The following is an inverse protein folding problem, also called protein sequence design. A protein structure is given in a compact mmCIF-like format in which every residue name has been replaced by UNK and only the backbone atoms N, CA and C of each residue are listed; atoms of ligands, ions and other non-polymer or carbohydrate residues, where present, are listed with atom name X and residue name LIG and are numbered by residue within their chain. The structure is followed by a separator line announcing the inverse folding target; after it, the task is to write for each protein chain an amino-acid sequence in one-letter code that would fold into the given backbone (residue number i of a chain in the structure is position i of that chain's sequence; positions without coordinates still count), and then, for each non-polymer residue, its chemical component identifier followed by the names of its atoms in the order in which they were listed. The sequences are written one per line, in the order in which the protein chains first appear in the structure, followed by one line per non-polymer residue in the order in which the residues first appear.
data_IF_418863301268
#
_entry.id   IF_418863301268
#
_cell.length_a   1.000
_cell.length_b   1.000
_cell.length_c   1.000
_cell.angle_alpha   90.00
_cell.angle_beta   90.00
_cell.angle_gamma   90.00
#
_symmetry.space_group_name_H-M   'P 1'
#
loop_
_entity.id
_entity.type
_entity.pdbx_description
1 polymer ?
#
# COMPACT_ATOMS: atom_id res chain seq x y z
N UNK A 1 -55.65 -44.97 44.67
CA UNK A 1 -55.42 -43.42 45.10
C UNK A 1 -54.08 -43.52 43.59
N UNK A 2 -53.97 -42.57 42.75
CA UNK A 2 -53.64 -42.58 41.45
C UNK A 2 -52.88 -41.68 41.25
N UNK A 3 -51.82 -41.37 41.65
CA UNK A 3 -51.01 -39.61 40.78
C UNK A 3 -50.46 -39.79 39.60
N UNK A 4 -50.95 -39.30 38.93
CA UNK A 4 -50.60 -39.31 37.33
C UNK A 4 -49.69 -38.00 37.46
N UNK A 5 -48.30 -37.97 37.25
CA UNK A 5 -47.32 -37.13 37.08
C UNK A 5 -47.00 -36.55 35.51
N UNK A 6 -47.43 -35.52 35.59
CA UNK A 6 -47.62 -34.58 34.12
C UNK A 6 -46.14 -34.43 33.75
N UNK A 7 -45.48 -35.05 32.33
CA UNK A 7 -44.43 -34.47 32.09
C UNK A 7 -44.49 -33.09 31.27
N UNK A 8 -43.57 -32.56 31.34
CA UNK A 8 -43.08 -31.32 31.40
C UNK A 8 -42.87 -31.05 29.69
N UNK A 9 -43.17 -31.04 28.98
CA UNK A 9 -42.50 -30.84 27.63
C UNK A 9 -41.79 -29.28 27.55
N UNK A 10 -40.69 -29.76 27.30
CA UNK A 10 -39.44 -28.51 27.31
C UNK A 10 -39.59 -28.26 25.97
N UNK A 11 -40.50 -27.34 25.24
CA UNK A 11 -40.30 -26.79 23.78
C UNK A 11 -39.18 -26.27 23.55
N UNK A 12 -38.05 -27.18 22.96
CA UNK A 12 -36.37 -26.16 22.53
C UNK A 12 -37.14 -25.62 21.74
N UNK A 13 -37.14 -24.16 21.96
CA UNK A 13 -36.79 -23.87 20.64
C UNK A 13 -35.46 -23.55 20.00
N UNK A 14 -35.46 -23.86 18.43
CA UNK A 14 -34.28 -24.31 17.64
C UNK A 14 -33.05 -23.70 17.79
N UNK A 15 -31.83 -24.26 18.51
CA UNK A 15 -31.02 -23.24 18.54
C UNK A 15 -30.29 -22.91 16.77
N UNK A 16 -30.56 -21.39 16.97
CA UNK A 16 -30.10 -20.46 15.64
C UNK A 16 -28.69 -21.39 15.04
N UNK A 17 -28.53 -21.77 13.47
CA UNK A 17 -27.44 -22.70 13.26
C UNK A 17 -26.44 -21.84 13.22
N UNK A 18 -25.64 -22.65 13.37
CA UNK A 18 -24.43 -22.52 13.93
C UNK A 18 -23.65 -21.66 12.74
N UNK A 19 -22.90 -20.49 13.08
CA UNK A 19 -22.64 -19.64 12.26
C UNK A 19 -21.88 -19.84 11.07
N UNK A 20 -21.05 -21.15 11.49
CA UNK A 20 -19.45 -21.21 10.53
C UNK A 20 -19.89 -22.82 10.00
N UNK A 21 -21.43 -23.09 9.78
CA UNK A 21 -21.58 -24.25 8.44
C UNK A 21 -21.68 -23.74 7.25
N UNK A 22 -20.73 -22.88 6.68
CA UNK A 22 -20.91 -22.44 5.34
C UNK A 22 -21.66 -23.51 4.20
N UNK A 23 -21.32 -24.54 4.50
CA UNK A 23 -21.44 -25.69 3.78
C UNK A 23 -23.01 -26.17 4.03
N UNK A 24 -23.79 -25.98 5.01
CA UNK A 24 -24.99 -26.78 5.20
C UNK A 24 -26.18 -26.03 4.06
N UNK A 25 -25.52 -24.92 3.41
CA UNK A 25 -26.54 -24.39 2.33
C UNK A 25 -26.77 -25.29 1.26
N UNK A 26 -25.77 -25.95 0.97
CA UNK A 26 -25.51 -26.76 -0.26
C UNK A 26 -26.00 -28.55 0.23
N UNK A 27 -26.74 -29.06 -0.99
CA UNK A 27 -27.64 -30.55 -0.69
C UNK A 27 -25.76 -31.41 -0.72
N UNK A 28 -26.37 -32.47 0.36
CA UNK A 28 -24.91 -33.67 0.51
C UNK A 28 -24.50 -34.38 -0.41
N UNK A 29 -25.49 -34.64 -1.61
CA UNK A 29 -24.82 -35.94 -2.33
C UNK A 29 -23.90 -34.85 -2.83
N UNK A 30 -23.64 -33.30 -3.27
CA UNK A 30 -23.11 -33.20 -3.85
C UNK A 30 -21.99 -32.40 -3.52
N UNK A 31 -21.50 -32.14 -1.83
CA UNK A 31 -20.37 -31.62 -1.39
C UNK A 31 -19.85 -32.92 -0.55
N UNK A 32 -20.75 -34.06 -0.54
CA UNK A 32 -20.59 -34.89 0.23
C UNK A 32 -18.65 -35.60 -0.10
N UNK A 33 -17.85 -35.69 -1.08
CA UNK A 33 -16.62 -36.12 -1.22
C UNK A 33 -15.84 -34.43 -1.08
N UNK A 34 -15.96 -33.21 -1.48
CA UNK A 34 -15.28 -32.66 -1.54
C UNK A 34 -15.65 -32.02 0.32
N UNK A 35 -16.62 -32.34 1.17
CA UNK A 35 -16.29 -31.89 2.39
C UNK A 35 -15.51 -33.27 3.61
N UNK A 36 -15.34 -34.26 2.69
CA UNK A 36 -14.58 -35.49 3.09
C UNK A 36 -13.22 -35.28 2.97
N UNK A 37 -12.92 -34.51 2.41
CA UNK A 37 -11.38 -33.77 1.48
C UNK A 37 -11.01 -32.62 2.31
N UNK A 38 -11.98 -31.98 2.65
CA UNK A 38 -12.11 -30.43 2.78
C UNK A 38 -11.55 -30.85 4.84
N UNK A 39 -12.23 -31.52 5.14
CA UNK A 39 -12.77 -32.22 6.46
C UNK A 39 -11.20 -32.67 7.09
N UNK A 40 -10.39 -33.40 6.14
CA UNK A 40 -9.00 -34.03 6.22
C UNK A 40 -7.71 -33.21 5.73
N UNK A 41 -8.42 -32.19 5.02
CA UNK A 41 -7.36 -30.96 5.07
C UNK A 41 -7.29 -30.38 6.38
N UNK A 42 -8.14 -29.34 6.85
CA UNK A 42 -8.80 -28.78 7.69
C UNK A 42 -8.11 -29.20 9.01
N UNK A 43 -8.33 -30.69 9.35
CA UNK A 43 -8.38 -31.58 10.89
C UNK A 43 -6.42 -31.08 10.42
N UNK A 44 -5.80 -31.22 9.50
CA UNK A 44 -4.52 -31.07 9.55
C UNK A 44 -3.51 -29.82 9.09
N UNK A 45 -4.39 -28.81 9.02
CA UNK A 45 -3.97 -27.06 8.98
C UNK A 45 -4.32 -26.01 9.74
N UNK A 46 -5.88 -26.65 10.42
CA UNK A 46 -6.23 -25.55 10.95
C UNK A 46 -7.35 -24.49 10.16
N UNK A 47 -7.08 -24.33 9.15
CA UNK A 47 -7.27 -23.41 8.04
C UNK A 47 -8.97 -22.68 8.52
N UNK A 48 -9.85 -23.54 8.45
CA UNK A 48 -11.14 -22.96 8.64
C UNK A 48 -11.14 -22.28 10.44
N UNK A 49 -10.43 -22.57 11.25
CA UNK A 49 -10.84 -22.18 12.37
C UNK A 49 -9.91 -20.65 12.12
N UNK A 50 -8.62 -20.50 11.32
CA UNK A 50 -7.91 -19.32 11.11
C UNK A 50 -8.97 -18.67 10.46
N UNK A 51 -9.57 -18.70 9.20
CA UNK A 51 -10.90 -18.59 8.64
C UNK A 51 -11.45 -17.78 9.21
N UNK A 52 -12.16 -18.55 10.05
CA UNK A 52 -13.51 -18.00 10.95
C UNK A 52 -12.57 -16.87 11.47
N UNK A 53 -11.63 -17.47 12.56
CA UNK A 53 -11.26 -15.79 12.91
C UNK A 53 -10.90 -14.23 12.58
N UNK A 54 -10.46 -14.62 11.27
CA UNK A 54 -9.98 -13.86 10.57
C UNK A 54 -11.64 -12.82 9.99
N UNK A 55 -12.80 -13.54 9.25
CA UNK A 55 -13.39 -13.17 8.84
C UNK A 55 -15.06 -13.02 9.93
N UNK A 56 -14.69 -13.22 11.05
CA UNK A 56 -15.68 -13.07 12.54
C UNK A 56 -15.12 -12.15 13.30
N UNK A 57 -13.81 -11.42 12.84
CA UNK A 57 -13.15 -10.73 14.08
C UNK A 57 -14.15 -9.20 13.96
N UNK A 58 -13.88 -8.65 15.35
CA UNK A 58 -15.27 -7.42 15.46
C UNK A 58 -14.21 -6.38 15.20
N UNK A 59 -14.60 -5.50 14.06
CA UNK A 59 -14.12 -4.55 13.54
C UNK A 59 -15.22 -2.95 13.96
N UNK A 60 -14.85 -2.16 13.96
CA UNK A 60 -15.30 -0.39 14.15
C UNK A 60 -16.46 -0.33 13.30
N UNK A 61 -17.61 -0.24 13.53
CA UNK A 61 -18.69 -0.40 12.49
C UNK A 61 -18.48 1.30 11.91
N UNK A 62 -17.90 2.35 12.44
CA UNK A 62 -17.59 3.37 11.88
C UNK A 62 -16.63 3.96 10.78
N UNK A 63 -16.50 2.84 10.56
CA UNK A 63 -14.56 2.85 9.77
C UNK A 63 -14.96 3.76 8.62
N UNK A 64 -16.04 3.67 7.93
CA UNK A 64 -16.37 4.29 6.57
C UNK A 64 -15.82 3.74 5.70
N UNK A 65 -16.21 3.88 4.33
CA UNK A 65 -15.14 4.16 3.11
C UNK A 65 -13.87 4.29 3.17
N UNK A 66 -13.46 5.02 3.60
CA UNK A 66 -12.10 5.55 3.64
C UNK A 66 -10.87 4.15 4.52
N UNK A 67 -11.45 3.45 5.05
CA UNK A 67 -10.90 2.45 5.55
C UNK A 67 -10.33 0.92 5.08
N UNK A 68 -11.09 1.02 3.62
CA UNK A 68 -10.97 -0.13 2.80
C UNK A 68 -9.64 0.25 1.24
N UNK A 69 -9.39 1.50 1.98
CA UNK A 69 -8.01 1.66 1.22
C UNK A 69 -6.55 0.56 1.27
N UNK A 70 -6.57 0.51 2.42
CA UNK A 70 -5.61 -0.50 2.81
C UNK A 70 -5.43 -2.40 2.09
N UNK A 71 -6.75 -2.75 2.46
CA UNK A 71 -7.45 -3.53 1.82
C UNK A 71 -7.41 -4.01 -0.04
N UNK A 72 -7.68 -2.18 -0.82
CA UNK A 72 -7.47 -2.15 -1.85
C UNK A 72 -6.06 -2.16 -2.56
N UNK A 73 -5.46 -1.67 -1.40
CA UNK A 73 -3.90 -1.77 -1.98
C UNK A 73 -3.23 -2.93 -2.14
N UNK A 74 -3.96 -3.58 -1.20
CA UNK A 74 -3.22 -5.32 -1.12
C UNK A 74 -4.10 -6.09 -2.05
N UNK A 75 -5.12 -5.87 -2.50
CA UNK A 75 -5.15 -6.62 -4.22
C UNK A 75 -4.67 -5.75 -4.92
N UNK A 76 -4.80 -4.80 -5.37
CA UNK A 76 -3.75 -4.20 -6.20
C UNK A 76 -2.28 -5.00 -6.27
N UNK A 77 -1.82 -5.10 -5.26
CA UNK A 77 -0.69 -5.38 -5.28
C UNK A 77 -0.80 -7.10 -5.82
N UNK A 78 -1.53 -7.81 -5.43
CA UNK A 78 -1.78 -9.41 -6.10
C UNK A 78 -1.85 -9.00 -7.65
N UNK A 79 -2.56 -8.21 -8.17
CA UNK A 79 -2.81 -7.94 -9.44
C UNK A 79 -1.32 -7.40 -9.94
N UNK A 80 -0.27 -6.76 -9.46
CA UNK A 80 0.74 -6.43 -9.70
C UNK A 80 1.52 -7.96 -10.13
N UNK A 81 1.80 -8.71 -9.20
CA UNK A 81 2.01 -10.17 -9.29
C UNK A 81 1.94 -10.88 -9.94
N UNK A 82 0.51 -11.28 -10.19
CA UNK A 82 0.29 -11.89 -11.47
C UNK A 82 0.30 -11.35 -12.76
N UNK A 83 0.24 -10.30 -13.26
CA UNK A 83 0.58 -9.73 -14.19
C UNK A 83 2.41 -9.72 -14.59
N UNK A 84 2.89 -9.37 -13.57
CA UNK A 84 4.19 -9.43 -13.07
C UNK A 84 5.03 -11.12 -13.71
N UNK A 85 4.42 -11.83 -13.01
CA UNK A 85 4.71 -13.17 -13.27
C UNK A 85 4.25 -13.48 -15.10
N UNK A 86 3.24 -13.00 -15.52
CA UNK A 86 3.04 -13.56 -16.90
C UNK A 86 4.26 -12.74 -17.68
N UNK A 87 4.16 -11.46 -17.72
CA UNK A 87 4.99 -10.51 -17.79
C UNK A 87 6.51 -11.21 -18.23
N UNK A 88 7.29 -12.28 -17.23
CA UNK A 88 8.24 -12.75 -17.10
C UNK A 88 8.15 -14.04 -17.74
N UNK A 89 7.04 -14.66 -18.49
CA UNK A 89 7.53 -15.46 -18.96
C UNK A 89 7.71 -15.47 -20.64
N UNK A 90 7.55 -14.17 -21.41
CA UNK A 90 8.14 -13.42 -22.72
C UNK A 90 9.01 -12.26 -22.28
N UNK A 91 9.64 -11.95 -21.46
CA UNK A 91 10.21 -10.80 -21.29
C UNK A 91 11.56 -11.19 -20.98
N UNK A 92 12.47 -10.73 -21.84
CA UNK A 92 13.62 -11.36 -21.89
C UNK A 92 15.09 -9.99 -21.57
N UNK A 93 15.87 -10.42 -20.37
CA UNK A 93 16.42 -9.51 -19.36
C UNK A 93 17.86 -8.75 -20.54
N UNK A 94 17.78 -8.91 -21.42
CA UNK A 94 18.75 -8.26 -22.56
C UNK A 94 19.18 -7.16 -23.27
N UNK A 95 19.90 -6.32 -23.20
CA UNK A 95 19.97 -5.07 -24.20
C UNK A 95 19.75 -5.04 -25.50
N UNK A 96 19.68 -6.57 -26.34
CA UNK A 96 19.46 -6.29 -27.07
C UNK A 96 18.49 -7.08 -27.83
N UNK A 97 17.21 -7.70 -26.70
CA UNK A 97 16.06 -8.41 -26.95
C UNK A 97 15.00 -7.58 -26.14
N UNK A 98 15.58 -7.04 -25.14
CA UNK A 98 14.59 -6.44 -24.11
C UNK A 98 13.11 -5.57 -24.60
N UNK A 99 13.61 -4.68 -25.85
CA UNK A 99 12.47 -3.88 -26.26
C UNK A 99 11.77 -4.81 -27.39
N UNK A 100 12.41 -6.22 -28.37
CA UNK A 100 12.21 -6.55 -29.00
C UNK A 100 11.21 -7.80 -28.77
N UNK A 101 11.48 -8.17 -27.40
CA UNK A 101 10.33 -9.20 -26.47
C UNK A 101 9.19 -8.22 -26.08
N UNK A 102 9.14 -6.92 -26.05
CA UNK A 102 8.21 -6.38 -25.23
C UNK A 102 7.47 -5.93 -27.01
N UNK A 103 7.69 -5.78 -27.56
CA UNK A 103 7.22 -5.54 -28.91
C UNK A 103 6.18 -6.49 -29.36
N UNK A 104 7.21 -7.94 -29.31
CA UNK A 104 6.57 -9.25 -29.71
C UNK A 104 5.34 -9.22 -28.30
N UNK A 105 5.19 -9.08 -27.61
CA UNK A 105 3.89 -9.02 -26.33
C UNK A 105 2.96 -8.15 -26.71
N UNK A 106 3.24 -6.73 -27.42
CA UNK A 106 2.47 -5.38 -27.65
C UNK A 106 1.89 -6.73 -29.19
N UNK A 107 2.21 -6.68 -30.15
CA UNK A 107 1.67 -7.24 -31.50
C UNK A 107 1.22 -8.16 -32.09
N UNK A 108 2.03 -9.23 -31.49
CA UNK A 108 1.87 -10.95 -31.63
C UNK A 108 0.92 -11.59 -30.72
N UNK A 109 1.49 -11.47 -29.32
CA UNK A 109 0.51 -11.92 -28.29
C UNK A 109 -0.71 -11.45 -28.12
N UNK A 110 -1.66 -12.70 -28.01
CA UNK A 110 -3.36 -12.32 -27.59
C UNK A 110 -3.52 -11.27 -27.00
N UNK A 111 -3.05 -11.11 -25.55
CA UNK A 111 -3.33 -10.83 -24.42
C UNK A 111 -1.92 -10.08 -23.59
N UNK A 112 -0.46 -10.12 -24.23
CA UNK A 112 0.31 -9.23 -23.90
C UNK A 112 0.20 -7.75 -23.39
N UNK A 113 0.03 -7.28 -24.76
CA UNK A 113 -0.25 -5.70 -24.35
C UNK A 113 -1.42 -5.41 -23.47
N UNK A 114 -2.41 -6.13 -22.73
CA UNK A 114 -3.27 -5.76 -22.26
C UNK A 114 -2.94 -6.12 -20.54
N UNK A 115 -1.78 -7.51 -20.64
CA UNK A 115 -1.50 -7.81 -19.12
C UNK A 115 -0.40 -6.88 -19.11
N UNK A 116 0.06 -6.39 -19.83
CA UNK A 116 1.37 -4.78 -19.81
C UNK A 116 0.73 -3.69 -19.65
N UNK A 117 -0.37 -3.01 -19.97
CA UNK A 117 -1.04 -2.46 -19.75
C UNK A 117 -1.85 -2.83 -18.69
N UNK A 118 -2.34 -3.98 -17.98
CA UNK A 118 -2.80 -4.16 -16.52
C UNK A 118 -1.98 -3.49 -15.39
N UNK A 119 -0.23 -3.95 -15.97
CA UNK A 119 0.67 -4.17 -14.79
C UNK A 119 1.19 -2.19 -14.75
N UNK A 120 0.98 -1.66 -15.63
CA UNK A 120 1.55 -0.08 -15.91
C UNK A 120 0.28 0.68 -14.77
N UNK A 121 -1.15 0.49 -15.50
CA UNK A 121 -2.40 1.18 -14.91
C UNK A 121 -2.55 0.73 -13.25
N UNK A 122 -1.80 -0.42 -13.10
CA UNK A 122 -2.07 -1.03 -11.49
C UNK A 122 -1.09 -0.37 -10.88
N UNK A 123 -0.07 -0.04 -11.66
CA UNK A 123 0.93 0.61 -10.74
C UNK A 123 0.52 2.02 -10.30
N UNK A 124 0.20 2.80 -11.43
CA UNK A 124 -0.01 4.25 -11.29
C UNK A 124 -1.60 4.29 -10.39
N UNK A 125 -2.84 3.25 -10.19
CA UNK A 125 -3.27 3.54 -9.52
C UNK A 125 -2.80 3.10 -7.72
N UNK A 126 -2.31 1.98 -8.06
CA UNK A 126 -1.36 1.41 -6.74
C UNK A 126 -0.18 2.86 -5.96
N UNK A 127 0.29 3.47 -6.43
CA UNK A 127 0.68 5.02 -6.10
C UNK A 127 -0.25 6.12 -6.03
N UNK A 128 -1.52 6.10 -6.04
CA UNK A 128 -2.46 7.05 -5.43
C UNK A 128 -3.30 6.01 -4.66
N UNK A 129 -3.47 4.85 -4.51
CA UNK A 129 -4.66 4.58 -3.34
C UNK A 129 -3.66 4.31 -1.97
N UNK A 130 -2.36 4.33 -2.13
CA UNK A 130 -1.37 3.73 -1.12
C UNK A 130 -1.03 5.11 -0.45
N UNK A 131 -0.85 6.24 -1.34
CA UNK A 131 -1.02 7.82 -0.88
C UNK A 131 -2.02 7.99 -0.01
N UNK A 132 -3.03 7.81 -1.23
CA UNK A 132 -4.53 8.05 0.00
C UNK A 132 -4.62 7.47 1.23
N UNK A 133 -4.02 5.68 0.92
CA UNK A 133 -4.27 5.44 2.60
C UNK A 133 -3.17 5.91 3.43
N UNK A 134 -2.21 6.26 3.26
CA UNK A 134 -1.31 6.87 4.41
C UNK A 134 -1.90 8.55 4.94
N UNK A 135 -2.50 9.25 3.91
CA UNK A 135 -2.76 10.38 3.82
C UNK A 135 -3.99 9.89 5.35
N UNK A 136 -5.13 9.23 4.87
CA UNK A 136 -6.17 8.76 5.72
C UNK A 136 -5.41 8.54 7.06
N UNK A 137 -4.38 7.49 7.31
CA UNK A 137 -3.99 7.20 8.39
C UNK A 137 -3.18 8.22 9.04
N UNK A 138 -2.55 9.41 8.76
CA UNK A 138 -2.49 10.51 8.65
C UNK A 138 -3.01 11.34 9.25
N UNK A 139 -4.22 11.43 8.74
CA UNK A 139 -5.82 12.35 9.07
C UNK A 139 -6.14 12.27 10.64
N UNK A 140 -6.44 10.55 10.52
CA UNK A 140 -7.13 9.71 11.99
C UNK A 140 -6.01 9.64 12.90
N UNK A 141 -4.50 9.94 12.76
CA UNK A 141 -3.91 9.89 14.04
C UNK A 141 -3.78 7.89 14.21
N UNK A 142 -3.95 7.32 13.51
CA UNK A 142 -3.86 5.89 13.37
C UNK A 142 -2.42 5.46 13.85
N UNK A 143 -0.96 6.15 13.30
CA UNK A 143 -0.03 6.12 13.71
C UNK A 143 0.42 6.31 15.06
N UNK A 144 -0.39 7.02 15.70
CA UNK A 144 0.25 7.28 17.54
C UNK A 144 0.03 5.88 18.30
N UNK A 145 0.47 5.76 19.80
CA UNK A 145 0.51 4.66 20.44
C UNK A 145 -0.48 3.50 20.60
N UNK A 146 -0.70 2.39 20.04
CA UNK A 146 0.63 1.49 19.78
C UNK A 146 0.71 1.20 18.59
N UNK A 147 0.78 2.08 17.96
CA UNK A 147 1.02 1.99 16.29
C UNK A 147 1.76 2.26 15.81
N UNK A 148 3.11 2.96 16.36
CA UNK A 148 3.80 3.66 15.71
C UNK A 148 4.58 2.50 14.93
N UNK A 149 5.02 1.39 15.35
CA UNK A 149 5.51 0.31 14.13
C UNK A 149 4.73 -0.25 12.90
N UNK A 150 3.66 0.05 13.15
CA UNK A 150 2.77 -0.59 11.79
C UNK A 150 2.55 1.08 11.36
N UNK A 151 2.91 2.29 11.53
CA UNK A 151 3.42 3.26 10.73
C UNK A 151 4.52 3.50 10.20
N UNK A 152 5.65 3.18 10.88
CA UNK A 152 7.17 2.61 10.15
C UNK A 152 7.13 1.70 9.20
N UNK A 153 6.39 0.61 9.19
CA UNK A 153 5.92 0.02 8.24
C UNK A 153 5.76 0.31 6.91
N UNK A 154 4.45 1.11 7.28
CA UNK A 154 3.57 1.45 6.42
C UNK A 154 4.81 2.65 5.19
N UNK A 155 5.52 3.31 6.08
CA UNK A 155 6.24 4.30 5.09
C UNK A 155 7.48 3.54 4.25
N UNK A 156 8.26 2.34 5.21
CA UNK A 156 8.50 1.53 4.78
C UNK A 156 8.40 0.86 3.06
N UNK A 157 7.33 0.43 3.06
CA UNK A 157 6.02 -0.08 2.09
C UNK A 157 5.92 1.16 1.12
N UNK A 158 5.51 1.63 1.59
CA UNK A 158 5.41 3.32 0.18
C UNK A 158 6.73 3.54 -0.74
N UNK A 159 7.97 4.14 0.27
CA UNK A 159 9.16 4.19 -0.23
C UNK A 159 9.42 2.58 -1.44
N UNK A 160 9.24 1.89 -0.89
CA UNK A 160 9.58 0.40 -1.14
C UNK A 160 9.05 -0.07 -2.62
N UNK A 161 7.41 0.54 -2.60
CA UNK A 161 6.80 0.68 -4.01
C UNK A 161 7.07 1.65 -5.14
N UNK A 162 7.81 3.00 -4.46
CA UNK A 162 8.71 4.05 -5.25
C UNK A 162 9.35 3.24 -5.87
N UNK A 163 10.40 2.56 -4.87
CA UNK A 163 11.58 1.55 -5.47
C UNK A 163 11.00 0.59 -6.18
N UNK A 164 10.02 0.55 -6.56
CA UNK A 164 9.07 -0.74 -7.64
C UNK A 164 8.94 -0.22 -8.73
N UNK A 165 8.29 0.59 -8.98
CA UNK A 165 7.80 1.44 -9.80
C UNK A 165 8.84 2.27 -10.78
N UNK A 166 10.17 2.54 -9.85
CA UNK A 166 10.91 3.26 -10.76
C UNK A 166 11.73 2.16 -11.29
N UNK A 167 12.26 1.05 -10.57
CA UNK A 167 13.02 -0.45 -11.38
C UNK A 167 11.93 -0.74 -12.20
N UNK A 168 10.79 -1.36 -12.29
CA UNK A 168 9.95 -1.33 -13.40
C UNK A 168 10.30 -0.61 -14.63
N UNK A 169 9.63 0.86 -14.44
CA UNK A 169 10.19 2.04 -15.92
C UNK A 169 11.19 1.82 -16.17
N UNK A 170 12.44 1.13 -16.16
CA UNK A 170 13.67 0.83 -16.37
C UNK A 170 14.12 -0.14 -17.62
N UNK A 171 13.11 -1.46 -17.38
CA UNK A 171 13.30 -2.61 -17.76
C UNK A 171 12.94 -2.48 -19.32
N UNK A 172 12.03 -1.93 -19.79
CA UNK A 172 11.70 -1.68 -21.10
C UNK A 172 12.37 -1.64 -22.40
N UNK A 173 13.80 -1.22 -22.04
CA UNK A 173 14.88 -0.49 -23.05
C UNK A 173 14.53 0.01 -23.57
N UNK A 174 13.62 0.53 -24.19
CA UNK A 174 12.95 1.76 -25.14
C UNK A 174 13.97 2.83 -24.46
N UNK A 175 13.95 4.07 -25.28
CA UNK A 175 13.96 5.52 -25.14
C UNK A 175 14.22 6.19 -23.85
N UNK A 176 12.85 5.57 -23.41
CA UNK A 176 12.07 6.54 -22.28
C UNK A 176 13.00 5.64 -21.36
N UNK A 177 12.92 4.36 -20.84
CA UNK A 177 13.67 3.36 -20.17
C UNK A 177 15.31 3.87 -19.87
N UNK A 178 16.21 3.68 -21.32
CA UNK A 178 17.64 4.02 -21.72
C UNK A 178 17.65 5.22 -20.41
N UNK A 179 17.18 6.46 -21.04
CA UNK A 179 17.52 7.38 -20.38
C UNK A 179 16.76 7.90 -18.80
N UNK A 180 15.89 7.62 -18.53
CA UNK A 180 15.78 7.22 -16.73
C UNK A 180 16.87 6.28 -16.38
N UNK A 181 16.67 5.56 -16.50
CA UNK A 181 18.03 4.82 -16.09
C UNK A 181 19.04 5.62 -15.87
N UNK A 182 20.13 5.91 -16.90
CA UNK A 182 20.79 6.98 -17.20
C UNK A 182 21.00 8.29 -15.94
N UNK A 183 19.52 8.71 -15.71
CA UNK A 183 19.63 9.56 -14.81
C UNK A 183 19.44 9.18 -13.59
N UNK A 184 18.48 8.16 -13.36
CA UNK A 184 17.83 7.67 -11.59
C UNK A 184 19.63 7.40 -11.29
N UNK A 185 19.92 6.18 -12.19
CA UNK A 185 21.40 5.71 -11.46
C UNK A 185 22.51 6.84 -11.50
N UNK A 186 22.20 7.93 -12.00
CA UNK A 186 23.75 8.65 -11.46
C UNK A 186 23.53 9.73 -10.75
N UNK A 187 22.16 9.91 -9.80
CA UNK A 187 21.47 10.48 -8.75
C UNK A 187 22.66 10.35 -7.83
N UNK A 188 22.88 9.17 -7.14
CA UNK A 188 23.77 8.47 -6.13
C UNK A 188 25.54 9.29 -6.51
N UNK A 189 25.69 9.50 -7.93
CA UNK A 189 27.01 9.53 -8.02
C UNK A 189 27.18 11.66 -7.21
N UNK A 190 26.74 12.45 -7.00
CA UNK A 190 26.47 13.77 -6.54
C UNK A 190 26.70 13.78 -5.14
N UNK A 191 26.18 12.30 -4.32
CA UNK A 191 26.74 12.03 -2.96
C UNK A 191 27.86 12.09 -2.55
N UNK A 192 28.46 12.69 -1.96
CA UNK A 192 30.21 13.06 -1.33
C UNK A 192 30.62 11.99 -0.50
N UNK A 193 31.68 11.39 -1.22
CA UNK A 193 32.61 10.03 -0.80
C UNK A 193 31.87 8.93 -1.35
N UNK A 194 30.76 8.66 -0.97
CA UNK A 194 30.22 7.49 -1.36
C UNK A 194 29.49 7.20 -3.07
N UNK A 195 29.26 8.35 -3.54
CA UNK A 195 28.20 8.64 -4.48
C UNK A 195 28.68 7.55 -5.62
N UNK A 196 29.89 7.89 -6.37
CA UNK A 196 30.26 7.50 -7.05
C UNK A 196 30.44 5.72 -7.20
N UNK A 197 30.67 5.02 -6.09
CA UNK A 197 30.68 3.49 -5.56
C UNK A 197 29.64 2.93 -5.79
N UNK A 198 28.05 3.47 -5.12
CA UNK A 198 26.74 3.43 -4.73
C UNK A 198 26.68 3.31 -6.88
N UNK A 199 26.54 4.72 -7.83
CA UNK A 199 26.60 4.98 -9.14
C UNK A 199 27.19 2.99 -9.57
N UNK A 200 28.39 3.30 -9.12
CA UNK A 200 28.97 2.23 -10.18
C UNK A 200 28.36 0.48 -9.75
N UNK A 201 28.55 0.72 -8.32
CA UNK A 201 27.99 -0.59 -7.93
C UNK A 201 26.33 -1.06 -8.91
N UNK A 202 25.91 -0.44 -8.55
CA UNK A 202 24.34 -0.22 -9.44
C UNK A 202 24.25 -0.77 -10.99
N UNK A 203 25.26 0.01 -11.69
CA UNK A 203 25.38 0.18 -13.36
C UNK A 203 26.35 -1.20 -13.43
N UNK A 204 27.02 -1.77 -12.01
CA UNK A 204 28.18 -2.56 -12.82
C UNK A 204 29.18 -1.91 -13.76
N UNK A 205 29.84 -0.72 -13.65
CA UNK A 205 30.71 -0.04 -14.14
C UNK A 205 30.02 1.34 -14.67
N UNK A 206 31.13 2.12 -15.52
CA UNK A 206 30.75 3.29 -15.69
C UNK A 206 29.85 3.71 -16.43
N UNK A 207 29.12 3.06 -17.28
CA UNK A 207 27.98 3.11 -18.18
C UNK A 207 26.82 2.53 -18.17
N UNK A 208 25.94 3.12 -18.36
CA UNK A 208 24.30 2.04 -18.36
C UNK A 208 24.53 1.09 -19.69
N UNK A 209 24.02 -0.18 -19.39
CA UNK A 209 24.58 -1.72 -19.94
C UNK A 209 23.50 -2.45 -19.79
N UNK A 210 24.31 -3.66 -20.38
CA UNK A 210 23.99 -5.07 -20.12
C UNK A 210 23.82 -5.64 -18.29
N UNK A 211 24.79 -5.28 -17.91
CA UNK A 211 24.74 -5.37 -16.45
C UNK A 211 23.76 -4.03 -15.39
N UNK A 212 23.71 -3.15 -16.05
CA UNK A 212 22.52 -2.47 -15.11
C UNK A 212 21.33 -2.78 -15.62
N UNK A 213 21.08 -3.50 -16.34
CA UNK A 213 19.37 -3.80 -16.92
C UNK A 213 19.37 -5.47 -15.85
N UNK A 214 19.70 -6.22 -16.32
CA UNK A 214 20.68 -7.62 -15.50
C UNK A 214 19.84 -6.77 -13.83
N UNK A 215 20.65 -5.99 -13.61
CA UNK A 215 20.67 -5.55 -11.78
C UNK A 215 19.24 -5.11 -11.91
N UNK A 216 19.26 -4.27 -12.42
CA UNK A 216 17.60 -3.55 -12.33
C UNK A 216 16.19 -4.72 -12.40
N UNK A 217 16.84 -5.71 -13.13
CA UNK A 217 16.13 -6.65 -13.57
C UNK A 217 15.32 -7.91 -12.02
N UNK A 218 16.92 -8.39 -11.67
CA UNK A 218 16.69 -8.67 -10.39
C UNK A 218 16.32 -8.06 -9.22
N UNK A 219 16.25 -6.75 -8.67
CA UNK A 219 15.84 -5.91 -7.85
C UNK A 219 14.60 -5.95 -8.01
N UNK A 220 13.54 -5.71 -9.32
CA UNK A 220 12.39 -5.72 -9.40
C UNK A 220 12.00 -6.67 -9.70
N UNK A 221 12.37 -7.61 -9.78
CA UNK A 221 11.51 -9.38 -10.25
C UNK A 221 11.68 -10.29 -8.77
N UNK A 222 12.74 -9.88 -8.00
CA UNK A 222 13.32 -10.97 -6.98
C UNK A 222 13.45 -10.34 -5.90
N UNK A 223 13.96 -9.57 -5.49
CA UNK A 223 14.64 -8.65 -4.48
C UNK A 223 13.54 -7.78 -3.90
N UNK A 224 12.93 -6.88 -4.47
CA UNK A 224 12.25 -5.70 -3.97
C UNK A 224 11.34 -6.57 -3.54
N UNK A 225 10.17 -7.42 -4.12
CA UNK A 225 9.13 -8.23 -4.15
C UNK A 225 9.00 -9.17 -2.84
N UNK A 226 10.53 -9.81 -2.95
CA UNK A 226 10.51 -10.61 -1.46
C UNK A 226 10.63 -9.58 -0.31
N UNK A 227 11.17 -8.45 -0.23
CA UNK A 227 11.03 -7.52 0.69
C UNK A 227 9.93 -7.04 0.82
N UNK A 228 9.03 -6.44 0.07
CA UNK A 228 7.45 -6.20 -0.05
C UNK A 228 6.49 -7.27 0.53
N UNK A 229 6.80 -8.35 0.56
CA UNK A 229 5.84 -9.64 1.27
C UNK A 229 6.26 -9.72 2.56
N UNK A 230 7.86 -9.75 2.73
CA UNK A 230 7.68 -9.83 4.36
C UNK A 230 7.28 -8.36 5.17
N UNK A 231 7.47 -6.97 4.60
CA UNK A 231 7.14 -6.20 5.10
C UNK A 231 5.60 -6.22 5.30
N UNK A 232 5.24 -6.59 3.99
CA UNK A 232 3.24 -6.60 4.43
C UNK A 232 2.83 -7.66 4.97
N UNK A 233 3.69 -8.21 5.35
CA UNK A 233 3.26 -9.40 6.56
C UNK A 233 3.39 -9.05 7.85
N UNK A 234 4.46 -8.40 7.82
CA UNK A 234 4.93 -7.57 9.55
C UNK A 234 3.67 -6.35 9.37
N UNK A 235 3.25 -5.66 8.25
CA UNK A 235 2.53 -4.52 8.82
C UNK A 235 0.93 -5.47 8.81
N UNK A 236 0.18 -6.35 8.75
CA UNK A 236 -0.47 -7.02 8.90
C UNK A 236 -0.80 -7.62 9.96
N UNK A 237 0.47 -8.25 10.76
CA UNK A 237 0.69 -8.89 11.56
C UNK A 237 0.68 -8.11 12.93
N UNK A 238 1.19 -6.66 12.58
CA UNK A 238 1.12 -5.62 13.23
C UNK A 238 -0.63 -4.77 14.04
N UNK A 239 -1.23 -4.40 12.26
CA UNK A 239 -2.82 -3.90 12.32
C UNK A 239 -3.26 -5.38 13.16
N UNK A 240 -3.18 -6.73 12.65
CA UNK A 240 -3.89 -7.84 13.46
C UNK A 240 -3.65 -7.21 15.22
N UNK A 241 -2.25 -7.27 15.77
CA UNK A 241 -1.80 -7.51 16.67
C UNK A 241 -2.37 -6.32 17.67
N UNK A 242 -2.62 -5.11 17.26
CA UNK A 242 -3.49 -3.93 17.58
C UNK A 242 -4.46 -3.33 17.25
N UNK A 243 -5.30 -4.41 16.98
CA UNK A 243 -6.55 -3.65 15.99
C UNK A 243 -6.65 -2.25 15.21
N UNK A 244 -7.86 -2.56 14.01
CA UNK A 244 -8.24 -1.27 13.19
C UNK A 244 -8.31 -0.06 14.66
N UNK A 245 -7.91 1.32 14.63
CA UNK A 245 -8.40 2.16 14.90
C UNK A 245 -10.09 2.93 14.40
N UNK A 246 -10.91 3.04 15.04
CA UNK A 246 -12.02 3.54 15.07
C UNK A 246 -12.15 4.85 14.53
N UNK A 247 -12.85 5.70 13.88
CA UNK A 247 -13.26 6.53 13.45
C UNK A 247 -13.00 7.71 14.97
N UNK A 248 -12.10 8.87 14.58
CA UNK A 248 -12.02 10.04 15.65
C UNK A 248 -13.57 10.45 15.81
N UNK A 249 -14.88 10.28 15.40
CA UNK A 249 -16.49 10.59 15.09
C UNK A 249 -16.56 10.29 16.67
N UNK A 250 -16.37 8.91 17.24
CA UNK A 250 -16.56 8.48 18.28
C UNK A 250 -15.94 8.88 19.24
N UNK A 251 -14.60 9.74 19.17
CA UNK A 251 -14.04 9.61 20.24
C UNK A 251 -14.19 11.04 20.87
N UNK A 252 -15.49 10.66 21.85
CA UNK A 252 -16.50 11.47 22.23
C UNK A 252 -16.15 11.39 24.11
N UNK A 253 -15.12 12.17 24.07
CA UNK A 253 -15.02 12.54 25.75
C UNK A 253 -16.43 12.02 26.59
N UNK A 254 -16.20 11.31 27.71
CA UNK A 254 -17.42 11.40 28.34
C UNK A 254 -17.85 12.44 28.93
N UNK A 255 -16.89 13.48 28.75
CA UNK A 255 -16.91 14.79 29.56
C UNK A 255 -17.74 15.94 28.42
N UNK A 256 -18.04 16.72 28.24
CA UNK A 256 -18.89 18.09 27.17
C UNK A 256 -17.72 18.58 26.52
N UNK A 257 -16.45 18.55 27.90
CA UNK A 257 -15.27 19.66 27.30
C UNK A 257 -13.87 18.92 27.68
N UNK A 258 -12.98 18.67 26.62
CA UNK A 258 -12.02 18.17 26.10
C UNK A 258 -10.84 18.82 26.71
N UNK A 259 -10.89 19.63 27.19
CA UNK A 259 -9.70 20.67 27.44
C UNK A 259 -10.16 20.23 29.37
N UNK A 260 -11.28 20.37 29.93
CA UNK A 260 -11.71 19.59 31.35
C UNK A 260 -10.63 18.25 31.95
N UNK A 261 -11.14 17.16 30.81
CA UNK A 261 -10.63 16.13 30.58
C UNK A 261 -9.12 15.43 30.79
N UNK A 262 -8.65 16.81 29.91
CA UNK A 262 -7.17 16.79 29.59
C UNK A 262 -6.31 17.22 30.85
N UNK A 263 -6.78 18.07 31.50
CA UNK A 263 -6.30 18.92 32.64
C UNK A 263 -6.51 17.89 33.94
N UNK A 264 -7.56 17.21 34.06
CA UNK A 264 -8.00 16.32 34.85
C UNK A 264 -6.81 14.68 34.62
N UNK A 265 -6.54 14.61 33.97
CA UNK A 265 -5.61 13.65 33.69
C UNK A 265 -4.24 13.51 34.05
N UNK A 266 -4.32 15.17 33.69
CA UNK A 266 -2.75 15.87 34.00
C UNK A 266 -2.66 16.21 35.27
N UNK A 267 -3.75 16.24 36.22
CA UNK A 267 -3.72 16.55 37.51
C UNK A 267 -3.79 15.18 38.20
N UNK A 268 -4.06 13.77 37.44
CA UNK A 268 -4.08 12.54 38.15
C UNK A 268 -2.80 11.66 37.98
N UNK A 269 -1.80 12.61 37.24
CA UNK A 269 -0.60 12.17 36.81
C UNK A 269 -1.02 10.94 35.94
N UNK A 270 -1.76 10.39 35.35
CA UNK A 270 -2.01 9.71 34.29
C UNK A 270 -1.60 9.58 33.26
N UNK A 271 -0.73 8.31 32.86
CA UNK A 271 0.17 8.61 31.48
C UNK A 271 -0.86 8.73 30.54
N UNK A 272 -0.21 9.84 29.64
CA UNK A 272 -1.18 10.21 28.52
C UNK A 272 -1.51 9.09 27.65
N UNK A 273 -0.96 7.99 27.64
CA UNK A 273 -2.02 6.42 27.06
C UNK A 273 -2.06 5.55 27.67
N UNK A 274 -3.30 4.83 27.56
CA UNK A 274 -3.11 3.62 28.35
C UNK A 274 -1.83 2.70 28.00
N UNK A 275 -1.95 2.52 29.49
CA UNK A 275 -1.04 1.05 29.43
C UNK A 275 -2.06 -0.02 29.31
N UNK A 276 -1.31 -1.37 29.14
CA UNK A 276 -1.94 -2.69 29.30
C UNK A 276 -2.97 -3.12 30.15
N UNK A 277 -4.18 -2.89 30.11
CA UNK A 277 -4.93 -2.86 31.17
C UNK A 277 -5.75 -1.72 31.68
N UNK A 278 -5.32 -0.29 31.15
CA UNK A 278 -6.16 0.51 30.94
C UNK A 278 -7.12 0.99 29.87
N UNK A 279 -7.71 -0.06 29.28
CA UNK A 279 -8.29 -0.23 27.92
C UNK A 279 -9.65 0.33 27.80
N UNK A 280 -10.30 0.39 29.65
CA UNK A 280 -11.83 0.64 29.95
C UNK A 280 -11.85 2.65 29.31
N UNK A 281 -10.45 3.46 29.09
CA UNK A 281 -10.60 4.86 28.67
C UNK A 281 -10.56 5.01 27.22
N UNK A 282 -9.76 4.46 26.55
CA UNK A 282 -10.42 4.71 25.24
C UNK A 282 -11.81 3.53 24.95
N UNK A 283 -12.42 4.12 25.09
CA UNK A 283 -14.32 3.40 24.93
C UNK A 283 -13.70 2.45 23.26
N UNK A 284 -13.60 1.35 23.58
CA UNK A 284 -14.36 0.42 22.26
C UNK A 284 -15.17 1.64 21.76
N UNK A 285 -15.41 1.27 20.74
CA UNK A 285 -16.28 1.84 19.52
C UNK A 285 -17.57 1.12 20.22
N UNK A 286 -18.78 2.01 20.43
CA UNK A 286 -19.83 1.55 21.15
C UNK A 286 -20.68 0.62 20.60
N UNK A 287 -20.19 0.26 19.08
CA UNK A 287 -20.69 -0.37 18.08
C UNK A 287 -19.80 -0.80 17.23
N UNK A 288 -19.43 -2.46 17.21
CA UNK A 288 -18.49 -3.41 16.41
C UNK A 288 -19.36 -3.57 15.70
N UNK A 289 -19.25 -4.38 14.14
CA UNK A 289 -19.96 -5.37 13.39
C UNK A 289 -18.86 -6.38 12.84
N UNK A 290 -19.08 -7.61 12.72
CA UNK A 290 -18.53 -8.59 11.87
C UNK A 290 -17.82 -7.95 11.02
N UNK A 291 -15.94 -8.46 10.34
CA UNK A 291 -15.85 -8.27 9.02
C UNK A 291 -16.52 -9.09 7.97
N UNK A 292 -16.93 -9.92 8.14
CA UNK A 292 -18.27 -10.45 7.17
C UNK A 292 -19.20 -10.37 8.00
N UNK A 293 -20.66 -9.70 6.98
CA UNK A 293 -20.42 -9.47 5.88
C UNK A 293 -20.02 -7.88 5.34
N UNK A 294 -19.93 -6.89 6.10
CA UNK A 294 -19.96 -5.49 6.38
C UNK A 294 -18.67 -5.17 6.05
N UNK A 295 -17.68 -5.34 6.92
CA UNK A 295 -16.32 -4.88 6.08
C UNK A 295 -15.87 -5.40 5.02
N UNK A 296 -16.00 -6.62 4.33
CA UNK A 296 -15.69 -7.06 3.63
C UNK A 296 -16.46 -6.89 2.59
N UNK A 297 -17.71 -6.69 2.61
CA UNK A 297 -18.44 -6.34 1.24
C UNK A 297 -17.71 -4.63 0.84
N UNK A 298 -17.42 -4.11 1.77
CA UNK A 298 -17.11 -2.39 1.42
C UNK A 298 -15.53 -2.44 0.45
N UNK A 299 -14.91 -3.99 1.01
CA UNK A 299 -13.40 -3.50 0.51
C UNK A 299 -13.58 -4.39 -0.66
N UNK A 300 -14.47 -5.49 -0.70
CA UNK A 300 -15.08 -6.22 -2.13
C UNK A 300 -15.32 -5.24 -3.66
N UNK A 301 -16.05 -4.22 -3.24
CA UNK A 301 -16.89 -3.22 -3.55
C UNK A 301 -15.62 -2.48 -3.83
N UNK A 302 -15.09 -1.69 -3.38
CA UNK A 302 -13.51 -0.77 -3.67
C UNK A 302 -12.65 -1.18 -4.38
N UNK A 303 -12.70 -2.51 -3.86
CA UNK A 303 -11.25 -3.39 -4.40
C UNK A 303 -11.62 -3.18 -6.37
N UNK A 304 -12.97 -4.25 -6.11
CA UNK A 304 -13.05 -4.34 -7.53
C UNK A 304 -13.59 -2.87 -8.60
N UNK A 305 -14.23 -2.10 -8.01
CA UNK A 305 -14.43 -1.02 -9.02
C UNK A 305 -12.67 -0.42 -9.38
N UNK A 306 -11.25 -0.60 -8.50
CA UNK A 306 -10.01 -0.44 -8.96
C UNK A 306 -9.83 -1.54 -9.90
N UNK A 307 -10.16 -2.30 -9.89
CA UNK A 307 -9.55 -3.29 -10.41
C UNK A 307 -10.10 -3.69 -12.13
N UNK A 308 -11.16 -3.20 -12.06
CA UNK A 308 -12.18 -2.91 -13.09
C UNK A 308 -11.78 -1.15 -13.67
N UNK A 309 -11.59 -0.57 -13.18
CA UNK A 309 -10.80 0.57 -13.48
C UNK A 309 -9.71 0.48 -14.32
N UNK A 310 -8.85 -0.13 -13.55
CA UNK A 310 -7.41 -0.98 -14.35
C UNK A 310 -7.17 -1.27 -15.25
N UNK A 311 -8.49 -2.30 -15.10
CA UNK A 311 -8.77 -3.23 -16.87
C UNK A 311 -9.05 -2.58 -18.00
N UNK A 312 -10.09 -1.57 -17.52
CA UNK A 312 -10.75 -0.76 -18.77
C UNK A 312 -9.45 0.00 -19.39
N UNK A 313 -9.00 0.51 -18.83
CA UNK A 313 -7.38 2.18 -18.49
C UNK A 313 -6.61 0.55 -19.65
N UNK A 314 -6.16 -0.31 -18.99
CA UNK A 314 -5.21 -0.87 -20.03
C UNK A 314 -5.79 -1.06 -21.15
N UNK A 315 -6.85 -1.50 -21.46
CA UNK A 315 -8.12 -1.90 -22.87
C UNK A 315 -7.90 -0.62 -23.70
N UNK A 316 -7.94 1.02 -23.05
CA UNK A 316 -8.28 1.78 -23.94
C UNK A 316 -7.01 2.52 -24.44
N UNK A 317 -6.09 2.52 -23.02
CA UNK A 317 -5.04 3.36 -23.25
C UNK A 317 -3.46 1.81 -23.62
N UNK A 318 -3.51 1.52 -23.07
CA UNK A 318 -2.43 0.02 -23.29
C UNK A 318 -1.38 0.30 -22.27
N UNK A 319 0.07 0.28 -22.95
CA UNK A 319 1.14 0.32 -22.10
C UNK A 319 1.65 1.24 -23.34
N UNK A 320 2.33 2.40 -23.16
CA UNK A 320 3.20 3.43 -24.49
C UNK A 320 4.17 2.14 -24.32
N UNK A 321 4.63 2.39 -25.81
CA UNK A 321 6.76 1.34 -25.94
C UNK A 321 7.27 2.56 -26.71
N UNK A 322 8.28 3.47 -26.26
CA UNK A 322 8.81 4.33 -27.42
C UNK A 322 10.00 3.52 -28.35
N UNK A 323 10.20 4.31 -29.10
CA UNK A 323 11.01 3.37 -29.87
C UNK A 323 12.53 3.09 -28.99
N UNK A 324 13.19 2.20 -29.78
CA UNK A 324 14.24 1.30 -29.05
C UNK A 324 15.40 2.28 -28.48
N UNK A 325 15.98 2.04 -27.90
CA UNK A 325 17.08 2.83 -27.07
C UNK A 325 18.05 3.07 -27.85
N UNK A 326 18.67 4.50 -27.94
CA UNK A 326 19.33 4.75 -28.77
C UNK A 326 20.27 5.97 -28.08
N UNK A 327 21.43 5.60 -28.10
CA UNK A 327 22.30 5.74 -26.53
C UNK A 327 22.86 7.15 -27.24
N UNK A 328 22.85 7.10 -28.55
CA UNK A 328 23.58 8.51 -29.63
C UNK A 328 22.72 9.88 -29.37
N UNK A 329 21.35 9.61 -28.67
CA UNK A 329 20.45 10.86 -29.12
C UNK A 329 20.61 11.69 -27.12
N UNK A 330 21.78 12.35 -27.71
CA UNK A 330 21.89 12.85 -26.39
C UNK A 330 20.92 13.83 -25.66
N UNK A 331 19.88 14.18 -26.59
CA UNK A 331 19.17 15.38 -26.55
C UNK A 331 17.59 14.69 -25.79
N UNK A 332 17.17 13.63 -25.98
CA UNK A 332 16.36 13.06 -25.18
C UNK A 332 16.07 13.59 -23.41
N UNK A 333 15.20 14.08 -23.33
CA UNK A 333 14.78 14.22 -21.85
C UNK A 333 13.62 13.53 -21.37
N UNK A 334 14.10 12.01 -20.41
CA UNK A 334 12.98 11.52 -20.49
C UNK A 334 12.15 11.77 -19.26
N UNK A 335 10.57 11.67 -19.52
CA UNK A 335 9.77 12.05 -18.84
C UNK A 335 9.61 11.23 -17.77
N UNK A 336 9.46 12.07 -16.32
CA UNK A 336 9.55 10.77 -15.38
C UNK A 336 7.68 10.87 -14.98
N UNK A 337 7.38 9.62 -14.19
CA UNK A 337 6.09 9.37 -13.88
C UNK A 337 5.24 10.37 -13.23
N UNK A 338 4.01 10.63 -12.88
CA UNK A 338 3.12 11.71 -12.22
C UNK A 338 3.66 11.54 -11.42
N UNK A 339 3.81 10.19 -10.02
CA UNK A 339 4.38 10.53 -8.76
C UNK A 339 5.77 11.30 -8.68
N UNK A 340 6.56 11.05 -9.68
CA UNK A 340 8.12 11.92 -9.19
C UNK A 340 8.14 13.14 -10.20
N UNK A 341 6.61 13.76 -10.82
CA UNK A 341 7.09 14.97 -11.46
C UNK A 341 7.72 16.31 -9.93
N UNK A 342 6.85 16.02 -8.86
CA UNK A 342 7.49 16.92 -7.57
C UNK A 342 8.36 17.18 -7.85
N UNK A 343 9.52 15.91 -7.30
CA UNK A 343 10.62 15.84 -7.46
C UNK A 343 11.75 16.36 -8.45
N UNK A 344 11.12 15.74 -9.37
CA UNK A 344 11.77 16.15 -10.60
C UNK A 344 11.93 17.75 -10.68
N UNK A 345 10.46 18.23 -10.68
CA UNK A 345 10.21 19.68 -10.65
C UNK A 345 11.16 20.70 -9.58
N UNK A 346 11.50 19.95 -8.55
CA UNK A 346 12.30 20.95 -7.14
C UNK A 346 13.65 20.42 -7.42
N UNK A 347 14.11 19.44 -8.28
CA UNK A 347 15.56 19.28 -8.50
C UNK A 347 15.49 20.63 -9.53
N UNK A 348 14.99 20.83 -10.75
CA UNK A 348 15.13 22.18 -11.68
C UNK A 348 15.27 23.59 -10.90
N UNK A 349 15.32 23.22 -9.52
CA UNK A 349 15.19 25.07 -8.92
C UNK A 349 16.84 24.90 -8.15
N UNK A 350 17.29 23.76 -8.17
CA UNK A 350 19.16 23.26 -7.38
C UNK A 350 20.26 23.32 -8.48
N UNK A 351 21.08 24.37 -8.71
CA UNK A 351 22.58 24.36 -9.30
C UNK A 351 23.05 23.02 -10.04
N UNK A 352 23.23 22.43 -11.12
CA UNK A 352 24.17 21.22 -11.16
C UNK A 352 24.84 20.70 -10.46
N UNK A 353 25.34 21.44 -9.87
CA UNK A 353 26.28 20.97 -8.75
C UNK A 353 25.78 20.09 -7.44
N UNK A 354 24.41 20.86 -7.14
CA UNK A 354 23.77 20.43 -5.66
C UNK A 354 22.53 20.02 -6.56
N UNK A 355 22.42 18.97 -7.22
CA UNK A 355 21.36 18.16 -7.28
C UNK A 355 21.40 16.94 -6.61
N UNK A 356 22.16 16.43 -6.51
CA UNK A 356 22.20 15.42 -5.70
C UNK A 356 22.36 15.14 -4.11
N UNK A 357 22.72 16.79 -3.78
CA UNK A 357 22.65 17.07 -2.43
C UNK A 357 21.31 17.56 -2.03
N UNK A 358 20.39 17.83 -3.45
CA UNK A 358 19.16 18.76 -3.23
C UNK A 358 17.96 17.13 -3.02
N UNK A 359 18.51 15.77 -3.41
CA UNK A 359 17.77 14.63 -3.54
C UNK A 359 17.73 14.09 -2.48
N UNK A 360 19.04 14.02 -1.56
CA UNK A 360 19.18 13.44 -0.82
C UNK A 360 18.38 14.39 0.78
N UNK A 361 18.95 15.75 0.67
CA UNK A 361 18.12 16.37 1.45
C UNK A 361 16.82 16.43 1.49
N UNK A 362 15.88 16.86 1.06
CA UNK A 362 14.40 16.42 0.46
C UNK A 362 14.46 15.33 0.74
N UNK A 363 14.75 14.34 0.13
CA UNK A 363 13.72 12.66 0.17
C UNK A 363 14.36 12.23 1.79
N UNK A 364 15.81 12.60 2.21
CA UNK A 364 15.94 12.19 3.56
C UNK A 364 15.63 12.52 4.36
N UNK A 365 15.18 13.86 4.21
CA UNK A 365 14.44 14.67 5.45
C UNK A 365 12.93 14.60 5.38
N UNK A 366 12.10 14.05 4.19
CA UNK A 366 10.74 14.12 3.86
C UNK A 366 10.96 12.57 4.28
N UNK A 367 11.81 11.60 4.57
CA UNK A 367 11.41 10.22 4.55
C UNK A 367 11.62 10.30 6.50
N UNK A 368 12.80 10.46 6.50
CA UNK A 368 13.04 10.94 8.35
C UNK A 368 11.46 11.90 8.93
N UNK A 369 10.96 12.60 8.86
CA UNK A 369 9.95 12.91 9.24
C UNK A 369 8.78 12.16 9.27
N UNK A 370 8.62 11.65 8.38
CA UNK A 370 7.38 11.06 8.14
C UNK A 370 7.41 9.08 9.16
N UNK A 371 8.64 8.80 8.75
CA UNK A 371 9.32 7.61 10.01
C UNK A 371 9.60 8.20 11.64
N UNK A 372 9.90 9.91 11.83
CA UNK A 372 9.65 10.53 12.95
C UNK A 372 8.41 10.66 13.31
N UNK A 373 7.44 10.34 12.64
CA UNK A 373 6.12 11.69 12.97
C UNK A 373 5.43 10.80 14.08
N UNK A 374 5.11 9.39 14.55
CA UNK A 374 4.93 9.71 15.99
C UNK A 374 5.15 9.62 16.79
N UNK A 375 6.40 9.69 17.21
CA UNK A 375 7.39 10.51 18.18
C UNK A 375 7.32 11.97 17.91
N UNK A 376 7.25 12.66 17.13
CA UNK A 376 6.84 14.12 17.01
C UNK A 376 5.75 14.59 16.97
N UNK A 377 4.71 13.95 16.76
CA UNK A 377 3.23 14.50 17.25
C UNK A 377 2.87 13.98 18.70
N UNK A 378 3.32 14.46 19.69
CA UNK A 378 2.80 14.64 20.70
C UNK A 378 1.84 14.97 21.63
N UNK A 379 0.64 15.54 20.94
CA UNK A 379 -0.43 15.92 21.21
C UNK A 379 -1.47 14.37 21.40
N UNK A 380 -1.86 14.14 22.60
CA UNK A 380 -2.69 13.31 22.95
C UNK A 380 -4.02 12.99 22.45
N UNK A 381 -4.64 13.89 21.71
CA UNK A 381 -5.46 14.35 20.94
C UNK A 381 -5.28 13.17 19.26
N UNK A 382 -6.47 13.21 18.96
CA UNK A 382 -6.56 12.53 17.58
C UNK A 382 -7.20 13.38 17.13
N UNK A 383 -8.39 13.97 17.23
CA UNK A 383 -9.20 14.71 16.14
C UNK A 383 -8.34 15.42 15.28
N UNK A 384 -8.68 15.55 14.15
CA UNK A 384 -7.85 16.70 13.66
C UNK A 384 -8.07 18.35 13.38
N UNK A 385 -9.60 18.51 14.37
CA UNK A 385 -9.30 19.96 14.47
C UNK A 385 -8.65 20.63 15.42
N UNK A 386 -8.24 19.76 16.27
CA UNK A 386 -7.37 19.79 17.45
C UNK A 386 -5.80 19.10 17.71
N UNK A 387 -5.50 19.22 16.61
CA UNK A 387 -4.20 19.24 16.01
C UNK A 387 -3.43 19.92 14.91
N UNK A 388 -3.91 21.36 15.37
CA UNK A 388 -3.85 22.36 13.75
C UNK A 388 -1.90 22.25 13.16
N UNK A 389 -1.04 21.75 14.91
CA UNK A 389 0.00 21.85 14.66
C UNK A 389 0.73 20.58 13.45
N UNK A 390 0.06 19.87 14.00
CA UNK A 390 0.26 18.89 12.59
C UNK A 390 -0.27 19.26 11.48
N UNK A 391 -1.22 19.30 11.67
CA UNK A 391 -2.00 19.11 9.93
C UNK A 391 -1.81 20.51 9.34
N UNK A 392 -1.30 21.53 10.05
CA UNK A 392 -1.36 22.95 8.58
C UNK A 392 0.20 22.62 8.23
N UNK A 393 1.13 22.46 8.77
CA UNK A 393 2.42 21.74 7.86
C UNK A 393 1.74 20.69 7.33
N UNK A 394 1.56 19.99 6.77
CA UNK A 394 1.41 19.01 6.35
C UNK A 394 0.37 19.38 5.44
N UNK A 395 -0.69 20.21 5.25
CA UNK A 395 -1.52 20.58 4.72
C UNK A 395 -0.72 21.61 3.29
N UNK A 396 0.29 22.44 3.72
CA UNK A 396 0.88 23.22 3.34
C UNK A 396 2.28 22.16 2.45
N UNK A 397 2.53 21.16 3.02
CA UNK A 397 3.20 20.13 2.26
C UNK A 397 3.12 19.83 0.94
N UNK A 398 1.38 19.10 1.77
CA UNK A 398 0.84 18.55 0.18
C UNK A 398 0.48 19.50 -0.81
N UNK A 399 0.39 20.65 -0.81
CA UNK A 399 -0.12 21.72 -1.63
C UNK A 399 1.27 22.54 -2.36
N UNK A 400 2.15 22.23 -1.80
CA UNK A 400 3.49 22.26 -2.04
C UNK A 400 3.71 20.98 -2.95
N UNK A 401 3.39 20.04 -2.90
CA UNK A 401 3.98 18.50 -3.99
C UNK A 401 2.80 18.68 -4.59
N UNK A 402 1.39 18.79 -4.84
CA UNK A 402 0.36 18.91 -6.00
C UNK A 402 1.41 20.56 -7.04
N UNK A 403 1.62 21.39 -6.08
CA UNK A 403 2.04 22.20 -6.78
C UNK A 403 3.29 22.47 -7.55
N UNK A 404 4.21 21.76 -7.26
CA UNK A 404 5.12 21.09 -7.89
C UNK A 404 5.14 20.52 -8.61
N UNK A 405 3.95 19.20 -9.05
CA UNK A 405 3.40 18.70 -10.00
C UNK A 405 2.86 19.46 -11.41
N UNK A 406 1.94 20.21 -10.58
CA UNK A 406 1.59 21.05 -12.16
C UNK A 406 2.66 21.87 -12.60
N UNK A 407 3.91 22.31 -11.48
CA UNK A 407 4.62 22.75 -12.79
C UNK A 407 5.40 22.06 -13.53
N UNK A 408 5.37 21.03 -13.18
CA UNK A 408 6.62 19.97 -13.87
C UNK A 408 5.48 19.52 -15.51
N UNK A 409 4.08 19.17 -14.96
CA UNK A 409 3.43 19.34 -15.97
C UNK A 409 3.18 20.07 -17.02
N UNK A 410 3.31 21.40 -16.34
CA UNK A 410 3.44 22.60 -17.19
C UNK A 410 4.63 22.66 -18.09
N UNK A 411 6.00 22.46 -17.47
CA UNK A 411 7.16 22.80 -17.84
C UNK A 411 7.63 21.93 -18.83
N UNK A 412 6.89 20.33 -18.88
CA UNK A 412 7.31 18.90 -20.34
C UNK A 412 6.36 19.24 -20.81
N UNK A 413 5.18 20.01 -20.84
CA UNK A 413 4.15 19.38 -21.99
C UNK A 413 3.76 21.09 -22.59
N UNK A 414 4.57 22.02 -21.96
CA UNK A 414 4.44 23.70 -22.79
C UNK A 414 3.36 24.04 -22.41
N UNK A 415 2.65 23.49 -21.61
CA UNK A 415 1.09 23.83 -20.98
C UNK A 415 1.08 25.18 -20.73
#
# INVERSE_FOLDING_TARGET
MSERTAGSETSGTPEPPDKGDFMGIVPEPVVGPFRRSWAWFDDRTGVTGLLHKGLYEAVPRQGGWAYTLGSATLVIIIVQFFTGIFLLLDYVPSVTQAYTSLEYLRADDVFGDWIRGIHLWGAYTLMLVIGLHALRTFISASYKKPRELNWISGVMLFFLVLAMAITGAMLPWDQAAYWTTTVVTNIPHYLPVIGNGVRILWRGGNFVGQVTLTRTFALHVWVLPAILVALIGAHLYLLRRHGEFGSWVNYRTTTDNPAQEIAERARRAEPPYPTRGSEAIYSVPSETVDFFPDQLFKDTLVSGVLVVFIFVMALISGAPLDGPANTATLTYVPTPEWFYLPLDQLLVFFPTALIGFGVFVVVGIGATLMLALPFIDRNPDRHPVHRPDVLIPAFFLIFTVIYLAMLGVNRLYNL
#
